data_IF_342952575892
#
_entry.id   IF_342952575892
#
_cell.length_a   1.000
_cell.length_b   1.000
_cell.length_c   1.000
_cell.angle_alpha   90.00
_cell.angle_beta   90.00
_cell.angle_gamma   90.00
#
_symmetry.space_group_name_H-M   'P 1'
#
loop_
_entity.id
_entity.type
_entity.pdbx_description
1 polymer ?
#
# COMPACT_ATOMS: atom_id res chain seq x y z
N UNK A 1 1.31 12.03 20.12
CA UNK A 1 0.54 12.66 19.24
C UNK A 1 1.30 11.25 18.30
N UNK A 2 0.57 10.24 17.53
CA UNK A 2 1.27 9.31 17.00
C UNK A 2 1.43 9.88 15.12
N UNK A 3 1.72 10.63 14.96
CA UNK A 3 2.10 11.00 14.02
C UNK A 3 2.53 10.31 12.82
N UNK A 4 2.83 9.41 13.07
CA UNK A 4 3.96 8.21 12.45
C UNK A 4 2.48 7.64 11.83
N UNK A 5 1.17 7.01 12.36
CA UNK A 5 0.70 6.04 11.74
C UNK A 5 -0.07 6.58 10.59
N UNK A 6 -0.91 5.72 9.61
CA UNK A 6 -1.47 6.06 8.30
C UNK A 6 -2.72 5.49 8.41
N UNK A 7 -4.14 5.22 8.51
CA UNK A 7 -5.16 4.53 7.66
C UNK A 7 -5.57 4.66 6.50
N UNK A 8 -5.68 3.14 5.56
CA UNK A 8 -6.23 3.47 4.78
C UNK A 8 -7.56 2.25 4.58
N UNK A 9 -8.62 3.10 5.34
CA UNK A 9 -9.63 2.65 5.04
C UNK A 9 -10.45 1.90 3.52
N UNK A 10 -10.31 2.58 2.98
CA UNK A 10 -10.61 2.22 1.19
C UNK A 10 -9.60 2.03 0.43
N UNK A 11 -9.94 1.29 -1.03
CA UNK A 11 -9.07 0.77 -1.68
C UNK A 11 -9.10 2.09 -2.85
N UNK A 12 -7.51 2.28 -3.05
CA UNK A 12 -7.41 2.70 -3.80
C UNK A 12 -8.03 2.78 -5.35
N UNK A 13 -7.86 4.18 -6.12
CA UNK A 13 -8.00 4.03 -7.43
C UNK A 13 -6.63 3.43 -7.96
N UNK A 14 -6.15 2.38 -8.62
CA UNK A 14 -5.35 1.97 -9.33
C UNK A 14 -5.09 2.64 -11.30
N UNK A 15 -4.11 3.22 -11.16
CA UNK A 15 -4.16 3.96 -12.52
C UNK A 15 -2.81 3.15 -13.09
N UNK A 16 -2.98 2.13 -14.04
CA UNK A 16 -1.53 1.90 -15.13
C UNK A 16 -1.11 2.76 -15.20
N UNK A 17 0.66 2.78 -15.27
CA UNK A 17 1.90 3.11 -15.35
C UNK A 17 1.95 4.35 -13.95
N UNK A 18 1.18 4.46 -13.13
CA UNK A 18 2.03 4.91 -11.66
C UNK A 18 1.88 4.66 -10.80
N UNK A 19 3.34 4.83 -9.96
CA UNK A 19 3.70 4.25 -8.60
C UNK A 19 2.94 4.40 -7.56
N UNK A 20 2.74 3.27 -6.72
CA UNK A 20 2.46 3.11 -5.44
C UNK A 20 2.86 2.43 -4.87
N UNK A 21 3.23 2.91 -3.07
CA UNK A 21 3.53 2.31 -2.14
C UNK A 21 2.58 0.98 -2.05
N UNK A 22 2.72 -0.67 -2.08
CA UNK A 22 2.28 -1.11 -1.60
C UNK A 22 3.10 -2.27 -1.27
N UNK A 23 2.21 -3.37 -0.37
CA UNK A 23 2.66 -4.29 0.55
C UNK A 23 1.49 -5.73 0.12
N UNK A 24 2.00 -7.00 0.55
CA UNK A 24 1.40 -7.84 0.21
C UNK A 24 0.35 -8.63 1.72
N UNK A 25 -0.87 -8.85 1.08
CA UNK A 25 -1.84 -9.33 2.39
C UNK A 25 -1.45 -10.71 2.73
N UNK A 26 -0.96 -10.45 3.93
CA UNK A 26 -0.18 -12.10 4.44
C UNK A 26 -1.39 -12.98 4.30
N UNK A 27 -2.30 -12.92 4.24
CA UNK A 27 -3.89 -14.12 4.05
C UNK A 27 -4.16 -15.09 2.79
N UNK A 28 -3.57 -13.54 1.52
CA UNK A 28 -3.59 -13.84 -0.10
C UNK A 28 -2.68 -13.83 -0.78
N UNK A 29 -1.49 -13.44 -0.29
CA UNK A 29 -0.54 -13.12 -0.63
C UNK A 29 -0.51 -12.29 -1.90
N UNK A 30 -1.58 -11.48 -2.03
CA UNK A 30 -1.83 -10.21 -3.31
C UNK A 30 -1.60 -9.31 -3.05
N UNK A 31 -1.41 -8.03 -3.58
CA UNK A 31 -0.79 -6.96 -3.25
C UNK A 31 -2.02 -5.93 -3.18
N UNK A 32 -1.42 -4.92 -1.81
CA UNK A 32 -2.64 -4.00 -1.69
C UNK A 32 -1.62 -2.58 -1.91
N UNK A 33 -2.09 -1.81 -2.41
CA UNK A 33 -2.25 -0.63 -2.90
C UNK A 33 -2.48 0.12 -1.23
N UNK A 34 -1.42 0.99 -1.01
CA UNK A 34 -1.41 1.67 0.60
C UNK A 34 -1.45 3.22 0.38
N UNK A 35 -0.57 3.52 -0.78
CA UNK A 35 -0.70 5.23 -1.32
C UNK A 35 -0.08 5.75 -2.36
N UNK A 36 -0.42 6.59 -3.11
CA UNK A 36 0.41 7.22 -4.18
C UNK A 36 1.63 7.64 -4.21
N UNK A 37 2.98 6.75 -4.62
CA UNK A 37 3.81 7.45 -4.82
C UNK A 37 4.27 8.65 -5.92
N UNK A 38 4.22 9.73 -5.54
CA UNK A 38 4.43 10.89 -6.25
C UNK A 38 6.03 10.41 -6.64
N UNK A 39 7.25 9.87 -6.26
CA UNK A 39 8.21 10.33 -6.57
C UNK A 39 9.10 8.90 -7.21
N UNK A 40 7.78 8.01 -7.37
CA UNK A 40 8.30 7.11 -8.47
C UNK A 40 9.60 6.06 -7.91
N UNK A 41 9.83 6.08 -6.53
CA UNK A 41 10.38 4.81 -6.34
C UNK A 41 11.33 5.74 -5.48
N UNK A 42 11.66 6.90 -5.86
CA UNK A 42 13.30 7.84 -5.28
C UNK A 42 12.99 8.22 -3.68
N UNK A 43 12.01 7.97 -3.42
CA UNK A 43 12.02 8.42 -1.97
C UNK A 43 11.46 7.49 -1.01
N UNK A 44 11.60 6.36 0.12
CA UNK A 44 11.12 5.72 0.78
C UNK A 44 9.76 6.09 1.19
N UNK A 45 8.96 4.69 1.77
CA UNK A 45 7.82 5.26 2.59
C UNK A 45 7.99 5.63 4.08
N UNK A 46 7.33 6.40 4.28
CA UNK A 46 7.97 7.21 5.58
C UNK A 46 6.97 7.04 7.05
N UNK A 47 6.10 6.28 6.94
CA UNK A 47 4.92 5.91 7.69
C UNK A 47 5.31 4.93 8.72
N UNK A 48 5.89 4.83 10.00
CA UNK A 48 6.15 3.71 10.78
C UNK A 48 4.71 2.86 11.09
N UNK A 49 3.91 2.97 10.75
CA UNK A 49 2.60 2.40 11.86
C UNK A 49 1.48 2.33 10.33
N UNK A 50 1.17 1.51 9.79
CA UNK A 50 0.08 1.70 8.52
C UNK A 50 -0.90 0.62 9.01
N UNK A 51 -1.74 0.88 9.14
CA UNK A 51 -2.92 -0.13 9.11
C UNK A 51 -4.03 0.48 7.68
N UNK A 52 -4.16 -1.22 7.24
CA UNK A 52 -4.66 -0.93 5.76
C UNK A 52 -6.18 -2.24 5.84
N UNK A 53 -6.89 -1.50 5.49
CA UNK A 53 -8.29 -2.52 5.41
C UNK A 53 -8.12 -3.25 4.05
N UNK A 54 -8.03 -4.45 3.99
CA UNK A 54 -7.53 -5.02 2.99
C UNK A 54 -9.08 -5.84 2.45
N UNK A 55 -9.30 -5.39 0.93
CA UNK A 55 -10.48 -5.86 -0.03
C UNK A 55 -9.97 -7.44 -0.37
N UNK A 56 -9.22 -7.84 -0.31
CA UNK A 56 -8.67 -9.07 -0.36
C UNK A 56 -9.31 -10.28 0.35
N UNK A 57 -9.11 -10.18 1.99
CA UNK A 57 -9.31 -11.06 2.58
C UNK A 57 -10.44 -10.02 3.44
N UNK A 58 -10.96 -9.14 3.20
CA UNK A 58 -11.56 -8.34 3.81
C UNK A 58 -11.73 -8.00 5.42
N UNK A 59 -10.02 -8.36 5.80
CA UNK A 59 -9.89 -8.24 7.03
C UNK A 59 -9.07 -6.30 6.98
N UNK A 60 -7.95 -6.26 8.27
CA UNK A 60 -7.21 -5.46 8.23
C UNK A 60 -5.88 -5.77 8.74
N UNK A 61 -4.83 -5.06 8.11
CA UNK A 61 -3.57 -5.89 8.18
C UNK A 61 -2.52 -4.64 8.69
N UNK A 62 -1.63 -4.90 9.74
CA UNK A 62 -0.78 -3.28 10.26
C UNK A 62 0.48 -3.96 9.20
N UNK A 63 1.00 -2.64 8.85
CA UNK A 63 2.30 -3.25 8.01
C UNK A 63 3.43 -2.01 8.85
N UNK A 64 4.48 -2.55 8.85
CA UNK A 64 5.53 -2.19 9.09
C UNK A 64 6.33 -0.85 7.73
N UNK A 65 6.99 0.01 7.79
CA UNK A 65 7.85 0.50 6.70
C UNK A 65 8.62 -0.20 5.51
N UNK A 66 9.17 -1.07 6.84
CA UNK A 66 9.80 -2.08 5.93
C UNK A 66 9.49 -3.23 5.28
N UNK A 67 7.86 -3.14 5.56
CA UNK A 67 6.93 -4.11 4.10
C UNK A 67 6.72 -3.49 3.04
N UNK A 68 6.75 -2.14 3.00
CA UNK A 68 6.23 -1.36 2.03
C UNK A 68 7.00 -1.16 0.87
N UNK A 69 6.69 -1.42 -0.12
CA UNK A 69 7.94 -0.82 -0.87
C UNK A 69 6.95 -0.20 -1.91
N UNK A 70 7.93 0.71 -2.96
CA UNK A 70 7.09 0.85 -4.65
C UNK A 70 7.02 0.60 -5.53
N UNK A 71 5.94 0.51 -6.35
CA UNK A 71 5.75 -0.67 -7.10
C UNK A 71 4.94 0.56 -8.21
N UNK A 72 5.32 0.36 -9.74
CA UNK A 72 4.75 0.75 -10.84
C UNK A 72 3.64 -0.30 -11.20
N UNK A 73 2.16 0.21 -11.42
CA UNK A 73 1.13 -0.43 -11.57
C UNK A 73 1.07 -0.36 -13.07
N UNK A 74 0.48 -2.03 -13.23
CA UNK A 74 0.20 -2.82 -14.92
C UNK A 74 -1.34 -2.34 -14.67
N UNK A 75 -1.42 -2.50 -16.08
CA UNK A 75 -2.88 -2.87 -16.77
C UNK A 75 -3.35 -4.55 -16.48
N UNK A 76 -4.10 -3.88 -15.74
CA UNK A 76 -5.25 -5.10 -14.93
C UNK A 76 -4.43 -5.33 -13.48
N UNK A 77 -3.86 -4.84 -12.94
CA UNK A 77 -3.64 -4.98 -11.55
C UNK A 77 -4.37 -4.62 -10.58
N UNK A 78 -5.08 -5.68 -9.90
CA UNK A 78 -5.98 -5.42 -8.52
C UNK A 78 -5.38 -5.20 -7.53
N UNK A 79 -4.95 -4.05 -7.23
CA UNK A 79 -4.54 -4.05 -6.19
C UNK A 79 -5.14 -3.52 -5.11
#
# INVERSE_FOLDING_TARGET
MDDDKFYVPNRLEIKPGAFYFVAKCPNTKKILAIERDPDRGSNPYSHADTLVSCHHCRGRHRFETSDIIPCQASEGDDW
#
